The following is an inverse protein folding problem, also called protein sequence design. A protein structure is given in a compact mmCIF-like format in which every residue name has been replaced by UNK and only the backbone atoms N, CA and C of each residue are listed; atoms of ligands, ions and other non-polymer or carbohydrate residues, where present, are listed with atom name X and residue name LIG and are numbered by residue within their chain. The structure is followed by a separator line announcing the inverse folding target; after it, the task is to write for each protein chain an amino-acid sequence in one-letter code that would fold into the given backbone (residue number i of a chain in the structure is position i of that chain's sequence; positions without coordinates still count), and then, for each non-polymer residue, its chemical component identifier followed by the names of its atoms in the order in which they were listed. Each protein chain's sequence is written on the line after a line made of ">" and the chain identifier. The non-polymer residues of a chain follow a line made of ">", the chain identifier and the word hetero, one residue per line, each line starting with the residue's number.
data_IF_656652072537
#
_entry.id   IF_656652072537
#
_cell.length_a   1.000
_cell.length_b   1.000
_cell.length_c   1.000
_cell.angle_alpha   90.00
_cell.angle_beta   90.00
_cell.angle_gamma   90.00
#
_symmetry.space_group_name_H-M   'P 1'
#
loop_
_entity.id
_entity.type
_entity.pdbx_description
1 polymer ?
#
# COMPACT_ATOMS: atom_id res chain seq x y z
N UNK A 1 -4.75 -0.26 -0.76
CA UNK A 1 -4.81 -0.19 -2.44
C UNK A 1 -4.98 1.44 -2.49
N UNK A 2 -6.31 2.20 -2.65
CA UNK A 2 -6.21 3.11 -2.21
C UNK A 2 -5.32 4.02 -1.58
N UNK A 3 -5.14 4.19 -0.66
CA UNK A 3 -3.76 4.92 -0.31
C UNK A 3 -2.01 4.80 -0.70
N UNK A 4 -2.07 4.19 -1.39
CA UNK A 4 -0.77 3.70 -2.61
C UNK A 4 -1.26 4.71 -4.04
N UNK A 5 -2.60 4.53 -4.58
CA UNK A 5 -2.68 5.68 -5.52
C UNK A 5 -2.56 6.83 -5.13
N UNK A 6 -3.04 7.13 -3.94
CA UNK A 6 -2.96 8.68 -3.44
C UNK A 6 -1.42 9.30 -3.54
N UNK A 7 -0.76 8.43 -2.92
CA UNK A 7 0.66 8.32 -2.85
C UNK A 7 1.47 8.64 -4.21
N UNK A 8 0.84 7.95 -5.37
CA UNK A 8 1.36 7.96 -6.57
C UNK A 8 1.05 9.74 -7.48
N UNK A 9 -0.39 9.55 -7.14
CA UNK A 9 -0.85 10.95 -7.47
C UNK A 9 -0.25 12.02 -6.96
N UNK A 10 -0.42 12.21 -6.09
CA UNK A 10 0.36 13.12 -5.23
C UNK A 10 1.82 13.59 -5.30
N UNK A 11 2.32 12.33 -5.33
CA UNK A 11 3.79 12.68 -5.65
C UNK A 11 4.71 12.52 -7.18
N UNK A 12 3.70 12.23 -8.33
CA UNK A 12 3.96 12.46 -9.58
C UNK A 12 4.10 13.68 -10.01
N UNK A 13 3.88 14.90 -9.30
CA UNK A 13 4.14 16.20 -9.58
C UNK A 13 5.88 16.30 -9.26
N UNK A 14 6.43 15.72 -8.04
CA UNK A 14 7.44 16.10 -8.04
C UNK A 14 8.32 15.17 -7.53
N UNK A 15 8.00 13.73 -8.32
CA UNK A 15 9.41 12.93 -9.11
C UNK A 15 10.74 13.31 -9.47
N UNK A 16 10.52 14.48 -10.62
CA UNK A 16 11.84 14.95 -11.31
C UNK A 16 12.14 16.51 -10.67
N UNK A 17 11.34 16.81 -9.89
CA UNK A 17 11.28 18.36 -9.42
C UNK A 17 10.34 18.34 -7.73
N UNK A 18 11.72 17.56 -7.05
CA UNK A 18 11.28 17.72 -5.83
C UNK A 18 10.90 18.81 -5.38
N UNK A 19 9.60 18.76 -3.82
CA UNK A 19 9.50 19.48 -2.85
C UNK A 19 9.98 19.08 -1.84
N UNK A 20 10.64 20.19 -1.23
CA UNK A 20 10.73 20.11 0.28
C UNK A 20 9.99 20.44 1.22
N UNK A 21 9.19 21.32 0.91
CA UNK A 21 8.05 22.00 1.37
C UNK A 21 6.91 21.04 2.41
N UNK A 22 6.80 21.02 3.36
CA UNK A 22 6.26 20.27 4.39
C UNK A 22 4.55 20.72 3.49
N UNK A 23 4.20 21.87 3.52
CA UNK A 23 2.87 22.12 3.15
C UNK A 23 2.91 22.51 1.81
N UNK A 24 3.19 22.06 0.54
CA UNK A 24 3.02 21.91 -0.68
C UNK A 24 1.53 21.50 -0.61
N UNK A 25 1.01 21.91 -2.08
CA UNK A 25 -0.28 21.17 -2.47
C UNK A 25 -0.07 20.04 -3.10
N UNK A 26 -1.12 19.39 -2.06
CA UNK A 26 -1.32 17.70 -2.14
C UNK A 26 -1.86 17.64 -3.51
N UNK A 27 -3.38 18.31 -4.10
CA UNK A 27 -3.81 17.78 -5.29
C UNK A 27 -4.04 19.06 -5.89
N UNK A 28 -2.93 19.36 -7.08
CA UNK A 28 -2.67 20.61 -7.79
C UNK A 28 -2.37 19.88 -9.60
N UNK A 29 -2.23 20.66 -10.12
CA UNK A 29 -1.81 20.92 -11.38
C UNK A 29 -0.51 20.44 -11.43
N UNK A 30 -0.58 19.52 -12.59
CA UNK A 30 0.72 18.98 -12.63
C UNK A 30 0.25 17.25 -11.92
N UNK A 31 -0.21 17.03 -10.99
CA UNK A 31 -0.57 15.62 -10.11
C UNK A 31 -1.27 14.97 -11.71
N UNK A 32 -0.83 13.49 -11.89
CA UNK A 32 -1.96 12.88 -12.39
C UNK A 32 -1.73 10.82 -11.64
N UNK A 33 -1.98 10.08 -12.32
CA UNK A 33 -1.26 8.84 -12.11
C UNK A 33 0.01 8.00 -12.69
N UNK A 34 0.60 7.54 -12.14
CA UNK A 34 1.76 6.89 -12.91
C UNK A 34 1.77 5.39 -12.92
N UNK A 35 2.73 4.36 -13.35
CA UNK A 35 3.02 2.94 -13.67
C UNK A 35 2.54 2.77 -11.78
N UNK A 36 2.91 3.21 -11.11
CA UNK A 36 2.24 3.13 -9.83
C UNK A 36 1.03 2.31 -9.31
N UNK A 37 -0.03 3.31 -9.95
CA UNK A 37 -1.53 3.25 -9.94
C UNK A 37 -1.62 1.94 -10.62
N UNK A 38 -1.11 2.27 -12.18
CA UNK A 38 -1.30 1.02 -13.14
C UNK A 38 -0.98 0.18 -12.71
N UNK A 39 0.03 -0.79 -12.31
CA UNK A 39 0.62 -1.62 -11.62
C UNK A 39 -0.30 -2.29 -10.27
N UNK A 40 -0.38 -1.55 -9.41
CA UNK A 40 -1.85 -1.44 -8.44
C UNK A 40 -2.76 -2.25 -8.49
N UNK A 41 -3.54 -1.33 -9.69
CA UNK A 41 -4.92 -1.78 -10.24
C UNK A 41 -4.22 -3.18 -11.11
N UNK A 42 -3.34 -3.36 -11.59
CA UNK A 42 -3.47 -4.85 -12.58
C UNK A 42 -3.34 -6.20 -11.49
N UNK A 43 -2.41 -5.61 -10.14
CA UNK A 43 -2.76 -6.62 -9.12
C UNK A 43 -3.79 -7.12 -8.91
N UNK A 44 -4.50 -6.18 -8.51
CA UNK A 44 -5.97 -6.25 -7.75
C UNK A 44 -6.88 -7.24 -9.08
N UNK A 45 -6.78 -6.48 -9.89
CA UNK A 45 -7.61 -6.87 -11.00
C UNK A 45 -7.42 -8.60 -11.29
N UNK A 46 -5.53 -9.10 -10.99
CA UNK A 46 -5.32 -10.24 -10.65
C UNK A 46 -6.16 -11.11 -10.60
N UNK A 47 -5.84 -10.44 -9.12
CA UNK A 47 -6.66 -11.57 -7.66
C UNK A 47 -8.16 -11.43 -7.64
N UNK A 48 -8.78 -10.51 -7.85
CA UNK A 48 -10.62 -10.27 -7.90
C UNK A 48 -10.41 -11.10 -8.96
N UNK A 49 -10.25 -11.07 -10.45
CA UNK A 49 -10.55 -12.19 -11.41
C UNK A 49 -10.25 -13.48 -11.77
N UNK A 50 -9.21 -13.87 -10.73
CA UNK A 50 -8.46 -15.45 -10.93
C UNK A 50 -7.62 -15.23 -12.10
N UNK A 51 -6.89 -13.82 -12.62
CA UNK A 51 -5.92 -14.22 -13.44
C UNK A 51 -4.82 -14.54 -12.98
N UNK A 52 -3.24 -14.99 -14.19
CA UNK A 52 -1.81 -14.51 -13.32
C UNK A 52 -1.53 -13.06 -13.41
N UNK A 53 -1.08 -13.00 -12.43
CA UNK A 53 0.24 -11.36 -12.25
C UNK A 53 0.79 -11.18 -13.31
N UNK A 54 1.33 -11.90 -14.13
CA UNK A 54 1.90 -11.47 -15.06
C UNK A 54 1.00 -11.05 -16.70
N UNK A 55 0.07 -12.24 -16.59
CA UNK A 55 -1.22 -11.33 -18.01
C UNK A 55 -1.55 -9.92 -17.45
N UNK A 56 -2.14 -9.90 -16.43
CA UNK A 56 -2.47 -8.55 -15.53
C UNK A 56 -1.83 -7.71 -16.32
N UNK A 57 -0.21 -7.88 -15.84
CA UNK A 57 0.27 -6.58 -15.48
C UNK A 57 0.76 -6.46 -17.43
N UNK A 58 0.98 -7.05 -17.76
CA UNK A 58 0.94 -6.81 -19.32
C UNK A 58 -0.50 -6.49 -20.30
N UNK A 59 -1.60 -6.84 -19.55
CA UNK A 59 -3.18 -6.36 -19.99
C UNK A 59 -3.15 -4.86 -19.55
N UNK A 60 -2.85 -4.44 -18.57
CA UNK A 60 -3.07 -2.85 -17.85
C UNK A 60 -1.82 -2.18 -18.32
N UNK A 61 -0.69 -2.20 -18.63
CA UNK A 61 0.48 -1.71 -19.12
C UNK A 61 0.60 -1.16 -20.56
N UNK A 62 0.03 -2.24 -21.08
CA UNK A 62 -0.16 -2.17 -22.39
C UNK A 62 -1.43 -1.33 -23.20
N UNK A 63 -2.49 -1.43 -21.94
CA UNK A 63 -3.86 -0.75 -22.31
C UNK A 63 -3.26 1.12 -21.86
N UNK A 64 -2.29 1.26 -20.93
CA UNK A 64 -1.55 2.91 -20.62
C UNK A 64 -0.12 2.63 -21.00
N UNK A 65 0.39 2.61 -22.21
CA UNK A 65 1.33 2.42 -23.11
C UNK A 65 2.55 3.80 -22.39
N UNK A 66 1.70 4.83 -21.81
CA UNK A 66 2.55 6.61 -22.30
C UNK A 66 1.75 6.92 -20.71
N UNK A 67 2.21 6.32 -19.43
CA UNK A 67 1.74 6.93 -18.03
C UNK A 67 2.43 7.96 -17.56
N UNK A 68 2.51 9.00 -16.93
CA UNK A 68 3.20 10.11 -16.72
C UNK A 68 4.48 9.45 -16.00
N UNK A 69 5.68 10.01 -16.01
CA UNK A 69 6.94 9.38 -15.47
C UNK A 69 7.57 8.52 -16.31
N UNK A 70 6.60 7.48 -17.21
CA UNK A 70 6.70 6.58 -17.98
C UNK A 70 6.82 5.38 -17.16
N UNK A 71 7.27 4.41 -17.72
CA UNK A 71 7.56 2.95 -17.29
C UNK A 71 9.40 2.91 -17.42
N UNK A 72 10.17 2.48 -16.09
CA UNK A 72 11.60 1.78 -16.03
C UNK A 72 11.98 1.35 -16.96
N UNK A 73 13.16 1.55 -17.51
CA UNK A 73 13.24 1.22 -19.20
C UNK A 73 13.63 -0.60 -19.43
N UNK A 74 13.58 -1.06 -18.27
CA UNK A 74 14.03 -2.29 -18.39
C UNK A 74 12.33 -3.48 -18.44
N UNK A 75 11.43 -2.62 -17.51
CA UNK A 75 9.68 -2.84 -17.83
C UNK A 75 9.38 -2.44 -19.04
N UNK A 76 9.75 -1.56 -19.16
CA UNK A 76 9.19 -1.53 -20.61
C UNK A 76 9.59 -2.27 -21.43
N UNK A 77 10.49 -2.56 -21.65
CA UNK A 77 11.25 -3.43 -22.68
C UNK A 77 10.38 -5.12 -22.26
N UNK A 78 10.03 -5.41 -20.98
CA UNK A 78 9.58 -6.29 -20.84
C UNK A 78 7.77 -6.33 -21.24
N UNK A 79 7.24 -5.38 -21.05
CA UNK A 79 5.74 -5.19 -21.16
C UNK A 79 6.07 -5.26 -23.01
N UNK A 80 6.78 -4.93 -23.74
CA UNK A 80 6.79 -4.71 -25.34
C UNK A 80 7.02 -6.34 -25.46
N UNK A 81 7.55 -7.14 -25.29
CA UNK A 81 7.91 -8.40 -25.75
C UNK A 81 7.16 -9.38 -25.49
N UNK A 82 7.15 -10.42 -26.77
CA UNK A 82 6.08 -11.16 -26.91
C UNK A 82 6.76 -12.84 -25.77
N UNK A 83 7.80 -12.50 -25.46
CA UNK A 83 7.69 -13.38 -24.24
C UNK A 83 8.41 -12.98 -23.19
N UNK A 84 7.57 -12.22 -22.57
CA UNK A 84 8.31 -11.20 -21.54
C UNK A 84 8.83 -12.35 -20.50
N UNK A 85 10.23 -12.71 -20.30
CA UNK A 85 10.49 -13.32 -18.88
C UNK A 85 10.92 -12.40 -17.82
N UNK A 86 11.13 -12.97 -16.67
CA UNK A 86 11.75 -12.68 -15.22
C UNK A 86 13.15 -11.74 -15.63
N UNK A 87 13.51 -10.38 -14.86
CA UNK A 87 14.50 -10.00 -15.51
C UNK A 87 15.34 -9.93 -14.28
N UNK A 88 15.24 -10.41 -13.25
CA UNK A 88 16.25 -10.06 -11.72
C UNK A 88 16.28 -8.28 -11.55
N UNK A 89 14.87 -8.19 -11.88
CA UNK A 89 15.05 -6.80 -10.75
C UNK A 89 14.84 -6.35 -9.57
N UNK A 90 15.49 -5.45 -8.90
CA UNK A 90 15.24 -5.05 -7.64
C UNK A 90 14.90 -3.95 -7.22
N UNK A 91 14.44 -3.27 -8.66
CA UNK A 91 13.55 -1.70 -7.85
C UNK A 91 12.33 -2.06 -7.45
N UNK A 92 11.95 -1.01 -6.49
CA UNK A 92 11.19 -0.64 -5.70
C UNK A 92 9.85 -0.54 -6.69
N UNK A 93 9.40 -1.36 -7.97
CA UNK A 93 8.29 -1.56 -8.21
C UNK A 93 7.71 -2.84 -7.78
N UNK A 94 8.05 -3.60 -7.69
CA UNK A 94 7.31 -4.83 -6.47
C UNK A 94 6.83 -4.39 -5.92
N UNK A 95 7.43 -3.52 -4.51
CA UNK A 95 7.04 -2.85 -3.30
C UNK A 95 5.67 -2.11 -3.57
N UNK A 96 5.91 -0.91 -4.62
CA UNK A 96 5.17 0.02 -4.44
C UNK A 96 3.90 -0.95 -4.78
N UNK A 97 3.65 -1.80 -6.08
CA UNK A 97 1.94 -2.19 -6.59
C UNK A 97 1.25 -3.19 -5.52
N UNK A 98 1.95 -3.94 -4.61
CA UNK A 98 1.66 -5.18 -3.77
C UNK A 98 0.56 -4.79 -2.73
N UNK A 99 0.14 -3.73 -2.81
CA UNK A 99 -0.44 -3.58 -1.65
C UNK A 99 -2.22 -4.46 -1.72
N UNK A 100 -2.56 -4.49 -2.90
CA UNK A 100 -3.91 -5.48 -3.07
C UNK A 100 -4.12 -6.75 -1.80
N UNK A 101 -2.71 -7.66 -2.54
CA UNK A 101 -2.33 -8.41 -1.42
C UNK A 101 -2.91 -8.64 -0.24
N UNK A 102 -2.27 -7.48 0.33
CA UNK A 102 -2.22 -7.70 1.82
C UNK A 102 -4.12 -7.15 2.66
N UNK A 103 -4.75 -6.61 1.56
CA UNK A 103 -6.18 -6.51 1.72
C UNK A 103 -7.07 -7.71 1.84
N UNK A 104 -6.83 -8.40 0.36
CA UNK A 104 -7.74 -9.32 -0.39
C UNK A 104 -7.09 -10.92 0.73
N UNK A 105 -6.17 -10.87 1.43
CA UNK A 105 -5.48 -12.33 1.54
C UNK A 105 -5.91 -12.02 3.07
N UNK A 106 -6.12 -13.09 4.54
CA UNK A 106 -6.17 -12.81 5.48
C UNK A 106 -5.30 -13.45 6.55
N UNK A 107 -4.79 -14.98 5.71
CA UNK A 107 -3.50 -15.13 6.52
C UNK A 107 -2.02 -14.92 6.05
N UNK A 108 -1.07 -14.27 7.33
CA UNK A 108 0.13 -13.81 6.86
C UNK A 108 0.59 -14.52 5.94
N UNK A 109 0.91 -15.97 6.04
CA UNK A 109 2.08 -16.89 5.23
C UNK A 109 1.81 -17.01 4.25
N UNK A 110 -0.39 -16.67 3.51
CA UNK A 110 -0.20 -16.68 2.61
C UNK A 110 -0.27 -15.29 1.56
N UNK A 111 -0.24 -14.08 2.53
CA UNK A 111 0.12 -12.71 2.15
C UNK A 111 1.28 -12.69 1.54
N UNK A 112 2.30 -13.34 2.48
CA UNK A 112 3.76 -13.45 1.99
C UNK A 112 3.87 -14.16 0.98
N UNK A 113 3.49 -15.12 0.40
CA UNK A 113 4.01 -16.03 -0.63
C UNK A 113 2.88 -15.15 -1.87
N UNK A 114 2.09 -14.69 -1.33
CA UNK A 114 1.01 -13.69 -2.60
C UNK A 114 2.31 -12.33 -3.47
N UNK A 115 2.34 -11.83 -2.13
CA UNK A 115 3.20 -11.24 -2.20
C UNK A 115 4.52 -11.17 -2.98
N UNK A 116 5.40 -12.33 -2.81
CA UNK A 116 6.16 -13.21 -4.11
C UNK A 116 5.71 -13.30 -4.76
N UNK A 117 4.44 -13.64 -5.51
CA UNK A 117 4.10 -14.19 -6.53
C UNK A 117 3.72 -12.83 -7.44
N UNK A 118 3.86 -11.94 -6.72
CA UNK A 118 3.53 -10.88 -7.64
C UNK A 118 4.50 -9.69 -8.62
N UNK A 119 5.86 -10.09 -7.04
CA UNK A 119 7.28 -10.08 -8.29
C UNK A 119 7.51 -10.52 -9.00
N UNK A 120 7.91 -12.25 -9.22
CA UNK A 120 8.23 -12.96 -9.63
C UNK A 120 8.33 -12.55 -11.23
N UNK A 121 7.50 -12.01 -11.98
CA UNK A 121 7.14 -11.80 -13.38
C UNK A 121 8.23 -11.00 -13.55
N UNK A 122 8.98 -9.97 -12.82
CA UNK A 122 9.87 -9.20 -12.95
C UNK A 122 10.72 -8.82 -11.68
N UNK A 123 10.65 -8.98 -10.97
CA UNK A 123 11.57 -8.45 -9.30
C UNK A 123 11.71 -9.83 -8.95
N UNK A 124 12.16 -10.98 -9.44
CA UNK A 124 12.54 -12.02 -9.05
C UNK A 124 14.35 -12.11 -8.75
N UNK A 125 14.53 -11.20 -8.29
CA UNK A 125 15.76 -10.96 -7.30
C UNK A 125 15.15 -11.21 -5.86
N UNK A 126 15.92 -11.42 -5.20
CA UNK A 126 15.52 -11.72 -3.44
C UNK A 126 15.41 -10.35 -3.07
N UNK A 127 16.14 -8.85 -3.68
CA UNK A 127 15.89 -7.45 -2.56
C UNK A 127 14.21 -7.39 -3.04
N UNK A 128 13.88 -7.67 -4.85
CA UNK A 128 12.48 -7.00 -4.96
C UNK A 128 11.53 -7.88 -4.47
N UNK A 129 11.69 -9.31 -4.29
CA UNK A 129 10.92 -10.39 -3.61
C UNK A 129 10.81 -9.49 -2.13
N UNK A 130 11.79 -9.07 -0.96
CA UNK A 130 11.74 -8.64 0.20
C UNK A 130 11.24 -7.63 0.11
N UNK A 131 11.17 -6.49 -0.89
CA UNK A 131 10.54 -5.17 -0.62
C UNK A 131 8.88 -5.60 -0.80
N UNK A 132 8.59 -6.31 -1.14
CA UNK A 132 7.00 -6.40 -1.93
C UNK A 132 6.46 -7.29 -0.68
N UNK A 133 7.26 -8.15 -0.07
CA UNK A 133 6.79 -8.97 1.17
C UNK A 133 6.97 -7.97 2.34
N UNK A 134 7.89 -7.20 2.94
CA UNK A 134 8.15 -6.06 4.07
C UNK A 134 7.05 -5.14 3.85
N UNK A 135 6.48 -4.62 2.79
CA UNK A 135 5.06 -3.71 2.48
C UNK A 135 3.82 -4.89 2.66
N UNK A 136 3.90 -5.90 1.78
CA UNK A 136 2.72 -6.59 2.37
C UNK A 136 2.19 -7.01 3.73
N UNK A 137 3.39 -7.07 4.64
CA UNK A 137 3.43 -7.67 5.80
C UNK A 137 3.22 -6.63 6.88
N UNK A 138 3.76 -5.53 6.84
CA UNK A 138 2.82 -3.94 7.14
C UNK A 138 1.87 -3.39 7.15
N UNK A 139 0.98 -3.52 5.50
CA UNK A 139 -0.37 -3.55 5.21
C UNK A 139 -1.18 -4.90 6.33
N UNK A 140 -0.70 -5.83 6.07
CA UNK A 140 -1.64 -6.78 6.88
C UNK A 140 -1.58 -6.74 8.37
N UNK A 141 -0.55 -6.53 9.24
CA UNK A 141 -0.47 -6.08 10.35
C UNK A 141 -1.37 -5.31 10.87
N UNK A 142 -0.70 -3.79 10.18
CA UNK A 142 -1.80 -2.79 10.84
C UNK A 142 -3.35 -2.69 10.63
N UNK A 143 -3.85 -2.86 9.11
CA UNK A 143 -5.01 -3.59 8.63
C UNK A 143 -5.72 -4.50 10.34
N UNK A 144 -4.79 -5.95 10.70
CA UNK A 144 -5.19 -6.42 11.58
C UNK A 144 -5.35 -5.72 12.87
N UNK A 145 -5.05 -4.82 13.42
CA UNK A 145 -4.19 -4.45 14.65
C UNK A 145 -5.84 -3.37 14.42
N UNK A 146 -5.64 -2.51 13.72
CA UNK A 146 -6.95 -1.23 13.41
C UNK A 146 -8.41 -2.06 13.40
N UNK A 147 -8.67 -3.35 13.26
CA UNK A 147 -9.67 -4.17 12.97
C UNK A 147 -10.53 -4.64 14.39
N UNK A 148 -8.62 -4.81 15.24
CA UNK A 148 -9.03 -5.39 16.42
C UNK A 148 -9.97 -4.45 17.42
N UNK A 149 -8.76 -3.19 17.31
CA UNK A 149 -9.30 -1.77 18.04
C UNK A 149 -10.36 -1.21 17.39
N UNK A 150 -11.28 -1.17 16.24
CA UNK A 150 -12.53 -0.59 15.89
C UNK A 150 -13.74 -1.49 16.74
N UNK A 151 -13.61 -2.93 16.60
CA UNK A 151 -14.51 -4.13 17.65
C UNK A 151 -14.33 -3.92 19.14
N UNK A 152 -13.20 -3.70 20.11
CA UNK A 152 -13.21 -3.23 20.97
C UNK A 152 -13.89 -1.61 21.67
N UNK A 153 -13.78 -1.06 20.62
CA UNK A 153 -14.37 0.46 20.95
C UNK A 153 -15.93 -0.04 20.96
N UNK A 154 -17.09 -0.62 20.18
CA UNK A 154 -18.04 -0.89 19.88
C UNK A 154 -18.66 -1.75 20.97
N UNK A 155 -17.63 -2.74 21.46
CA UNK A 155 -17.94 -3.12 22.75
C UNK A 155 -17.99 -2.30 23.68
N UNK A 156 -17.47 -1.20 24.24
CA UNK A 156 -17.42 -0.45 25.13
C UNK A 156 -17.83 0.67 25.29
N UNK A 157 -19.04 0.89 24.54
CA UNK A 157 -19.66 2.48 24.40
C UNK A 157 -20.93 2.51 25.60
N UNK A 158 -21.25 1.09 25.96
CA UNK A 158 -21.95 0.72 27.48
C UNK A 158 -21.39 1.02 28.64
N UNK A 159 -20.06 1.30 28.53
CA UNK A 159 -19.53 1.72 29.80
C UNK A 159 -18.26 2.92 29.88
N UNK A 160 -18.64 3.92 29.37
CA UNK A 160 -17.61 5.23 29.11
C UNK A 160 -18.02 6.04 30.00
N UNK A 161 -17.11 5.89 31.82
CA UNK A 161 -16.35 6.86 32.60
C UNK A 161 -15.38 7.00 31.86
N UNK A 162 -15.18 8.57 32.47
CA UNK A 162 -14.71 9.53 32.13
C UNK A 162 -12.55 8.75 32.16
N UNK A 163 -11.95 8.43 31.52
CA UNK A 163 -10.53 7.97 31.66
C UNK A 163 -9.56 8.25 30.93
N UNK A 164 -8.97 9.28 30.72
CA UNK A 164 -7.77 9.18 30.74
C UNK A 164 -7.70 9.28 28.65
N UNK A 165 -8.14 10.08 27.77
CA UNK A 165 -7.88 10.27 26.65
C UNK A 165 -6.60 10.20 26.27
N UNK A 166 -5.75 10.98 26.85
CA UNK A 166 -4.28 11.35 26.63
C UNK A 166 -3.08 10.30 26.75
N UNK A 167 -3.56 9.93 28.03
CA UNK A 167 -2.91 8.24 28.13
C UNK A 167 -3.13 7.47 27.39
N UNK A 168 -4.36 7.11 26.57
CA UNK A 168 -4.14 5.79 25.48
C UNK A 168 -4.40 6.48 24.33
N UNK A 169 -3.76 7.57 23.96
CA UNK A 169 -3.36 8.17 22.70
C UNK A 169 -2.27 7.99 22.87
N UNK A 170 -0.82 8.53 23.48
CA UNK A 170 0.17 8.55 23.49
C UNK A 170 0.82 7.00 23.93
N UNK A 171 -0.27 6.07 24.18
CA UNK A 171 0.36 4.47 24.21
C UNK A 171 -0.13 4.08 22.87
N UNK A 172 -0.93 4.42 22.19
CA UNK A 172 -1.15 4.17 20.91
C UNK A 172 -0.29 4.47 19.71
N UNK A 173 0.08 5.53 19.81
CA UNK A 173 1.12 6.24 19.21
C UNK A 173 2.18 5.11 19.13
N UNK A 174 3.05 5.10 20.49
CA UNK A 174 4.20 4.50 20.84
C UNK A 174 4.08 2.90 20.05
N UNK A 175 2.93 2.36 20.49
CA UNK A 175 2.69 0.85 19.29
C UNK A 175 3.05 0.73 18.59
N UNK A 176 1.94 1.95 17.53
CA UNK A 176 2.29 2.12 16.15
C UNK A 176 3.86 2.33 15.88
N UNK A 177 4.37 3.57 16.49
CA UNK A 177 6.06 3.49 15.93
C UNK A 177 6.63 2.38 16.25
N UNK A 178 6.64 1.61 17.26
CA UNK A 178 7.39 0.24 17.42
C UNK A 178 7.12 -0.62 16.58
N UNK A 179 5.43 -1.11 15.99
CA UNK A 179 5.26 -1.46 14.99
C UNK A 179 6.27 -1.61 13.62
N UNK A 180 5.96 -0.46 13.03
CA UNK A 180 7.04 -0.24 11.64
C UNK A 180 7.98 -0.29 11.94
N UNK A 181 9.00 0.42 13.40
CA UNK A 181 10.29 -0.08 13.31
C UNK A 181 10.44 -1.52 13.26
N UNK A 182 9.86 -2.14 14.08
CA UNK A 182 9.80 -3.93 14.21
C UNK A 182 9.66 -4.83 13.17
N UNK A 183 8.76 -4.43 12.21
CA UNK A 183 8.71 -4.64 10.72
C UNK A 183 9.77 -4.52 10.22
N UNK A 184 10.26 -3.30 9.82
CA UNK A 184 11.55 -2.61 9.50
C UNK A 184 13.04 -3.48 9.67
N UNK A 185 12.79 -3.57 10.65
CA UNK A 185 13.78 -4.58 11.20
C UNK A 185 14.31 -5.59 11.33
N UNK A 186 13.11 -6.69 11.12
CA UNK A 186 13.14 -7.86 10.77
C UNK A 186 13.30 -8.46 8.98
N UNK A 187 13.09 -6.98 8.08
CA UNK A 187 13.47 -7.17 7.28
C UNK A 187 14.78 -6.77 6.49
N UNK A 188 15.14 -5.75 7.50
CA UNK A 188 16.20 -4.79 7.00
C UNK A 188 17.47 -4.60 8.60
N UNK A 189 18.48 -5.33 8.37
CA UNK A 189 18.99 -5.61 9.68
C UNK A 189 19.86 -4.20 10.36
N UNK A 190 20.35 -3.34 9.43
CA UNK A 190 20.45 -2.06 9.16
C UNK A 190 19.75 -1.04 9.58
N UNK A 191 18.23 -1.45 9.95
CA UNK A 191 17.43 -0.17 9.75
C UNK A 191 18.06 1.03 10.52
N UNK A 192 18.34 0.32 11.88
CA UNK A 192 18.26 1.68 12.89
C UNK A 192 19.76 2.49 12.85
N UNK A 193 20.11 1.98 11.74
CA UNK A 193 22.00 2.65 11.33
C UNK A 193 22.13 3.52 10.51
N UNK A 194 20.76 3.32 9.33
CA UNK A 194 20.87 4.08 8.17
C UNK A 194 20.40 5.44 8.34
N UNK A 195 21.39 6.21 6.84
CA UNK A 195 20.99 8.02 6.86
C UNK A 195 20.24 7.82 5.76
N UNK A 196 18.66 8.51 5.64
CA UNK A 196 17.80 8.93 4.64
C UNK A 196 18.29 9.98 4.40
N UNK A 197 19.10 10.46 3.11
CA UNK A 197 19.12 11.81 2.76
C UNK A 197 18.02 12.41 2.06
N UNK A 198 17.34 13.73 2.57
CA UNK A 198 16.60 14.36 1.89
C UNK A 198 16.92 14.47 -0.03
N UNK A 199 16.13 14.16 -0.88
CA UNK A 199 16.16 14.37 -1.90
C UNK A 199 17.06 13.37 -3.19
N UNK A 200 17.83 11.96 -2.25
CA UNK A 200 18.37 10.92 -2.80
C UNK A 200 17.16 10.20 -3.79
N UNK A 201 17.19 10.54 -4.99
CA UNK A 201 16.54 10.03 -5.99
C UNK A 201 17.17 8.67 -5.78
N UNK A 202 16.94 7.21 -5.53
CA UNK A 202 16.76 6.02 -5.63
C UNK A 202 16.08 4.52 -5.53
N UNK A 203 15.53 3.99 -7.10
CA UNK A 203 14.30 3.26 -7.30
C UNK A 203 14.98 2.08 -6.95
N UNK A 204 15.75 1.55 -5.76
CA UNK A 204 15.32 0.19 -5.25
C UNK A 204 14.66 0.13 -4.09
N UNK A 205 14.51 -1.45 -4.08
CA UNK A 205 13.75 -2.03 -2.89
C UNK A 205 14.68 -1.97 -1.86
N UNK A 206 15.87 -1.79 -1.95
CA UNK A 206 16.93 -1.49 -0.48
C UNK A 206 17.04 -0.29 -0.06
N UNK A 207 16.58 0.97 -0.82
CA UNK A 207 16.67 2.30 -0.40
C UNK A 207 14.97 3.06 -0.13
N UNK A 208 14.17 2.59 -0.91
CA UNK A 208 12.78 2.90 -0.45
C UNK A 208 11.57 2.30 0.34
N UNK A 209 12.38 1.39 0.25
CA UNK A 209 11.59 0.56 1.67
C UNK A 209 11.25 0.64 3.03
N UNK A 210 12.98 0.66 3.27
CA UNK A 210 13.11 1.05 4.67
C UNK A 210 12.89 2.74 5.02
N UNK A 211 13.37 3.54 3.87
CA UNK A 211 13.17 5.12 3.94
C UNK A 211 11.46 4.79 4.22
N UNK A 212 10.39 4.51 3.64
CA UNK A 212 9.16 4.40 3.76
C UNK A 212 8.65 4.00 4.77
N UNK A 213 9.25 2.92 5.50
CA UNK A 213 9.20 2.66 7.57
C UNK A 213 9.49 3.78 7.96
N UNK A 214 10.76 4.45 7.78
CA UNK A 214 11.54 5.44 8.59
C UNK A 214 10.00 6.64 8.76
N UNK A 215 9.99 6.90 7.29
CA UNK A 215 8.83 8.06 7.49
C UNK A 215 7.47 8.04 8.35
N UNK A 216 6.67 6.63 7.97
CA UNK A 216 5.59 6.06 8.84
C UNK A 216 5.99 6.03 10.47
N UNK A 217 7.33 5.60 10.66
CA UNK A 217 7.72 5.86 11.83
C UNK A 217 7.31 7.49 12.37
N UNK A 218 7.28 8.48 11.77
CA UNK A 218 7.19 9.61 12.40
C UNK A 218 5.69 10.11 11.74
N UNK A 219 4.93 9.59 11.12
CA UNK A 219 3.76 9.78 11.00
C UNK A 219 2.37 9.60 11.55
N UNK A 220 1.68 10.66 12.24
CA UNK A 220 0.68 10.75 13.27
C UNK A 220 -0.90 10.62 12.81
N UNK A 221 -0.85 10.79 10.53
CA UNK A 221 -1.80 10.57 10.34
C UNK A 221 -1.94 10.03 9.09
N UNK A 222 -3.08 9.58 8.29
CA UNK A 222 -2.60 9.52 6.99
C UNK A 222 -1.84 10.63 5.72
N UNK A 223 -2.59 11.37 6.29
CA UNK A 223 -1.84 13.05 5.15
C UNK A 223 -0.56 13.06 5.69
N UNK A 224 -0.47 13.09 7.30
CA UNK A 224 0.91 13.59 7.61
C UNK A 224 1.44 12.39 7.04
N UNK A 225 1.51 11.45 7.09
CA UNK A 225 2.32 10.44 6.20
C UNK A 225 2.78 10.58 4.80
N UNK A 226 1.71 10.93 3.92
CA UNK A 226 1.98 11.64 2.49
C UNK A 226 3.11 12.25 2.52
N UNK A 227 2.69 13.50 3.33
CA UNK A 227 3.48 14.90 3.06
C UNK A 227 4.72 14.74 3.95
N UNK A 228 5.03 13.85 4.84
CA UNK A 228 6.25 13.33 4.90
C UNK A 228 7.06 13.05 4.11
N UNK A 229 6.26 11.90 3.26
CA UNK A 229 6.91 11.14 2.10
C UNK A 229 7.02 12.25 0.95
N UNK A 230 6.14 12.83 0.41
CA UNK A 230 6.09 13.85 -0.76
C UNK A 230 7.69 14.70 -0.06
N UNK A 231 7.28 15.49 0.67
CA UNK A 231 8.41 16.37 1.11
C UNK A 231 9.72 16.07 1.54
N UNK A 232 10.26 14.53 1.30
CA UNK A 232 11.55 13.88 1.60
C UNK A 232 12.41 14.56 0.43
N UNK A 233 11.37 13.99 -0.49
CA UNK A 233 11.71 14.05 -2.11
C UNK A 233 12.65 12.66 -2.52
N UNK A 234 13.67 12.62 -3.56
CA UNK A 234 13.58 11.88 -4.28
C UNK A 234 12.52 10.96 -5.22
N UNK A 235 12.48 9.24 -5.38
CA UNK A 235 11.15 8.80 -6.21
C UNK A 235 10.28 9.11 -5.47
N UNK A 236 9.56 10.16 -5.91
CA UNK A 236 8.46 10.73 -4.77
C UNK A 236 6.93 9.68 -4.53
N UNK A 237 6.51 10.05 -5.89
CA UNK A 237 5.46 8.91 -6.28
C UNK A 237 5.46 7.36 -5.72
N UNK A 238 6.68 6.85 -6.30
CA UNK A 238 6.82 5.21 -5.32
C UNK A 238 7.18 5.35 -4.01
N UNK A 239 7.75 6.38 -3.82
CA UNK A 239 7.75 6.07 -1.67
C UNK A 239 6.78 6.65 -1.80
N UNK A 240 5.65 7.99 -2.12
CA UNK A 240 4.51 8.09 -1.71
C UNK A 240 3.42 6.77 -1.96
N UNK A 241 3.67 6.37 -2.77
CA UNK A 241 2.54 4.99 -3.03
C UNK A 241 3.12 3.70 -1.72
N UNK A 242 4.32 3.51 -1.78
CA UNK A 242 4.74 2.49 -0.61
C UNK A 242 4.04 3.34 0.68
N UNK A 243 4.72 4.26 1.29
CA UNK A 243 3.83 4.88 2.35
C UNK A 243 2.56 5.02 2.57
N UNK A 244 1.81 5.79 1.46
CA UNK A 244 0.25 5.39 1.04
C UNK A 244 -0.67 4.67 1.37
N UNK A 245 0.05 3.16 0.89
CA UNK A 245 -0.40 2.05 1.17
C UNK A 245 -0.48 1.60 2.69
N UNK A 246 0.44 1.57 3.48
CA UNK A 246 0.90 0.96 4.69
C UNK A 246 -0.14 2.55 5.16
N UNK A 247 0.04 3.71 5.42
CA UNK A 247 -0.41 4.71 6.41
C UNK A 247 -1.69 4.52 6.28
N UNK A 248 -2.84 3.45 5.12
CA UNK A 248 -4.10 3.25 4.94
C UNK A 248 -4.61 2.41 5.63
N UNK A 249 -3.71 1.75 5.85
CA UNK A 249 -4.14 0.50 6.87
C UNK A 249 -4.14 0.68 8.24
N UNK A 250 -3.02 1.95 9.05
CA UNK A 250 -2.94 2.19 10.01
C UNK A 250 -3.89 3.21 10.39
N UNK A 251 -4.29 4.56 9.93
CA UNK A 251 -4.89 5.48 9.56
C UNK A 251 -5.91 5.30 9.11
N UNK A 252 -6.26 4.77 8.13
CA UNK A 252 -7.43 5.15 7.53
C UNK A 252 -7.36 5.89 6.40
N UNK A 253 -8.08 6.48 5.50
CA UNK A 253 -7.82 7.41 4.47
C UNK A 253 -9.09 8.75 4.66
N UNK A 254 -8.98 10.16 5.11
CA UNK A 254 -9.75 10.99 5.34
C UNK A 254 -10.71 10.57 3.71
N UNK A 255 -12.09 11.21 4.03
CA UNK A 255 -13.16 11.22 2.95
C UNK A 255 -12.97 11.97 1.62
N UNK A 256 -12.48 13.03 2.26
CA UNK A 256 -12.11 14.28 1.00
C UNK A 256 -10.98 13.45 0.31
N UNK A 257 -10.07 13.00 0.47
CA UNK A 257 -8.69 12.92 -0.08
C UNK A 257 -9.09 11.61 -0.94
N UNK A 258 -10.03 10.48 -0.51
CA UNK A 258 -10.51 9.53 -1.48
C UNK A 258 -11.23 10.18 -2.43
N UNK A 259 -12.30 10.89 -2.74
CA UNK A 259 -12.87 11.39 -3.34
C UNK A 259 -12.24 12.03 -4.36
N UNK A 260 -11.09 12.97 -3.90
CA UNK A 260 -10.35 13.61 -4.91
C UNK A 260 -9.65 12.74 -5.99
N UNK A 261 -8.64 11.65 -4.95
CA UNK A 261 -7.78 10.44 -6.16
C UNK A 261 -8.59 10.27 -6.83
N UNK A 262 -10.29 9.46 -6.74
CA UNK A 262 -10.84 9.24 -7.54
C UNK A 262 -11.43 9.94 -8.37
N UNK A 263 -11.11 11.33 -8.63
CA UNK A 263 -11.13 11.82 -9.76
C UNK A 263 -10.16 12.43 -10.76
N UNK A 264 -9.08 11.11 -10.76
CA UNK A 264 -7.60 11.56 -11.39
C UNK A 264 -7.92 9.95 -11.98
N UNK A 265 -8.89 9.18 -11.70
CA UNK A 265 -8.64 7.58 -12.25
C UNK A 265 -9.39 7.43 -12.98
N UNK A 266 -9.09 6.73 -14.26
CA UNK A 266 -10.09 6.58 -15.30
C UNK A 266 -11.30 5.43 -14.97
N UNK A 267 -12.18 5.52 -15.78
CA UNK A 267 -13.41 4.57 -15.39
C UNK A 267 -12.95 2.78 -15.02
N UNK A 268 -12.50 2.27 -15.68
CA UNK A 268 -11.65 1.05 -15.80
C UNK A 268 -11.07 0.68 -14.46
N UNK A 269 -9.98 1.75 -14.14
CA UNK A 269 -9.71 1.66 -13.11
C UNK A 269 -10.43 2.09 -11.80
N UNK A 270 -11.21 2.60 -12.08
CA UNK A 270 -12.39 2.79 -10.67
C UNK A 270 -13.34 1.83 -10.65
N UNK A 271 -13.65 0.80 -11.40
CA UNK A 271 -14.18 -0.18 -11.42
C UNK A 271 -13.80 -1.19 -10.96
N UNK A 272 -12.07 -1.71 -11.12
CA UNK A 272 -11.36 -2.50 -10.25
C UNK A 272 -11.38 -2.00 -8.67
N UNK A 273 -11.56 -0.82 -8.49
CA UNK A 273 -11.62 -0.16 -6.89
C UNK A 273 -12.39 0.26 -6.32
N UNK A 274 -13.89 -0.31 -7.34
CA UNK A 274 -14.71 -0.68 -6.57
C UNK A 274 -15.19 -2.12 -6.05
N UNK A 275 -15.17 -2.76 -7.52
CA UNK A 275 -14.53 -4.15 -7.12
C UNK A 275 -13.87 -4.80 -5.72
N UNK A 276 -12.53 -4.08 -5.58
CA UNK A 276 -11.66 -4.22 -4.51
C UNK A 276 -12.95 -3.81 -3.08
N UNK A 277 -13.05 -2.90 -3.32
CA UNK A 277 -13.87 -2.23 -1.53
C UNK A 277 -15.25 -2.84 -1.80
N UNK A 278 -15.64 -3.67 -2.27
CA UNK A 278 -16.94 -4.75 -2.65
C UNK A 278 -16.31 -6.16 -1.63
N UNK A 279 -15.59 -6.42 -2.17
CA UNK A 279 -14.83 -7.31 -2.05
C UNK A 279 -14.30 -7.27 -0.07
N UNK A 280 -13.60 -6.63 0.26
CA UNK A 280 -13.20 -6.05 1.25
C UNK A 280 -14.72 -6.00 2.47
N UNK A 281 -15.04 -5.66 2.44
CA UNK A 281 -16.82 -5.00 2.88
C UNK A 281 -17.29 -6.40 3.46
N UNK A 282 -17.59 -7.05 2.08
CA UNK A 282 -18.34 -8.47 2.10
C UNK A 282 -17.40 -9.57 3.28
N UNK A 283 -16.31 -9.51 3.41
CA UNK A 283 -15.15 -10.21 4.40
C UNK A 283 -15.34 -9.78 5.56
N UNK A 284 -15.53 -8.61 5.90
CA UNK A 284 -15.53 -7.70 7.05
C UNK A 284 -17.00 -8.24 7.88
N UNK A 285 -17.84 -8.26 6.60
CA UNK A 285 -19.40 -8.77 7.36
C UNK A 285 -19.72 -10.51 7.93
N UNK A 286 -18.30 -11.40 7.11
CA UNK A 286 -18.49 -12.64 7.29
C UNK A 286 -17.85 -12.87 8.77
N UNK A 287 -16.80 -12.18 9.22
CA UNK A 287 -16.28 -12.10 10.19
C UNK A 287 -16.79 -11.49 11.07
N UNK A 288 -18.05 -10.70 11.41
CA UNK A 288 -18.86 -10.02 12.19
C UNK A 288 -20.26 -11.10 12.63
N UNK A 289 -20.52 -12.11 11.39
CA UNK A 289 -21.28 -13.11 11.75
C UNK A 289 -20.50 -14.21 12.57
N UNK A 290 -19.20 -14.56 12.18
CA UNK A 290 -19.05 -15.74 12.69
C UNK A 290 -18.45 -15.77 14.19
N UNK A 291 -18.53 -14.27 14.23
CA UNK A 291 -18.25 -13.69 15.93
C UNK A 291 -19.51 -13.82 16.94
N UNK A 292 -20.30 -13.55 16.23
CA UNK A 292 -21.78 -13.22 16.77
C UNK A 292 -22.59 -14.58 17.06
N UNK A 293 -21.99 -15.95 16.94
CA UNK A 293 -22.45 -16.79 16.96
C UNK A 293 -23.84 -17.14 16.78
N UNK A 294 -24.51 -17.15 15.13
CA UNK A 294 -25.90 -17.06 15.19
C UNK A 294 -26.11 -18.68 15.35
N UNK A 295 -27.08 -18.68 16.29
CA UNK A 295 -28.03 -20.57 15.90
C UNK A 295 -28.36 -20.99 15.20
N UNK A 296 -28.71 -20.33 13.85
CA UNK A 296 -29.71 -20.82 12.77
C UNK A 296 -28.94 -21.46 11.72
N UNK A 297 -27.75 -21.99 11.77
CA UNK A 297 -27.13 -22.94 10.61
C UNK A 297 -26.60 -24.02 11.04
N UNK A 298 -27.61 -24.83 11.93
CA UNK A 298 -27.67 -26.09 12.46
C UNK A 298 -28.97 -27.02 12.04
N UNK A 299 -30.09 -25.98 10.94
CA UNK A 299 -31.12 -26.77 10.55
C UNK A 299 -31.54 -27.09 9.07
N UNK A 300 -30.16 -27.26 8.57
CA UNK A 300 -30.49 -27.43 6.91
C UNK A 300 -29.13 -28.36 6.79
N UNK A 301 -29.11 -29.88 7.46
CA UNK A 301 -28.26 -30.40 6.70
C UNK A 301 -29.14 -31.83 7.05
N UNK A 302 -30.20 -32.22 6.82
CA UNK A 302 -30.85 -33.70 7.35
C UNK A 302 -31.31 -33.64 5.30
#
# INVERSE_FOLDING_TARGET
>A
MLGAMIGDIVGSKYEFNNTFDYDFEMFGGGCDFTDDTICTVAIADAILNGRSYQESLLDWCRRYPSPKGAYGGRFAAWICSLNPQPYNSFGNGSAMRVSPVAWLFDDLSQVLEEAEKTALPTHNHPEGIKGAKAVAHAIWHFRKSRFSEESKDSENEETKGLKNENAKASKDENETIQGFMSIARSYYEDFDTRVYPKGKFDETCMDAVPLSFYLLSQASSFEDAIRLAISHGGDSDTIGAIVGSIAEARFGIPQEMKEKALSYLPKDMTRIYQLFKANNEIKKIDKKWLRCGSPWIAHQAC
#
